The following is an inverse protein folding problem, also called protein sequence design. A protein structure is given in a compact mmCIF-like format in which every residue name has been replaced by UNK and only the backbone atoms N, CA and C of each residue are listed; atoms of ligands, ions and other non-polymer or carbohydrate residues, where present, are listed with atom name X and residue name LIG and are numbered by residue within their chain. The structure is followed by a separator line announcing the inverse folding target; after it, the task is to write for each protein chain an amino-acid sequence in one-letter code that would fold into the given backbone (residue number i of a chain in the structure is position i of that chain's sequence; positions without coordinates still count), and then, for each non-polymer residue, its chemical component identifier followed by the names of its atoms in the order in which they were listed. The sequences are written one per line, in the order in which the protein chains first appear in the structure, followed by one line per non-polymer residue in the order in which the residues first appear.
data_IF_428278196311
#
_entry.id   IF_428278196311
#
_cell.length_a   1.000
_cell.length_b   1.000
_cell.length_c   1.000
_cell.angle_alpha   90.00
_cell.angle_beta   90.00
_cell.angle_gamma   90.00
#
_symmetry.space_group_name_H-M   'P 1'
#
loop_
_entity.id
_entity.type
_entity.pdbx_description
1 polymer ?
#
# COMPACT_ATOMS: atom_id res chain seq x y z
N UNK A 1 3.08 23.78 32.69
CA UNK A 1 2.74 22.85 31.40
C UNK A 1 1.04 22.77 31.83
N UNK A 2 0.12 23.01 31.22
CA UNK A 2 -1.25 22.41 31.69
C UNK A 2 -1.18 20.73 31.63
N UNK A 3 -2.26 20.60 32.58
CA UNK A 3 -2.49 19.23 33.06
C UNK A 3 -2.76 18.14 32.46
N UNK A 4 -3.59 19.04 30.65
CA UNK A 4 -4.53 18.57 29.26
C UNK A 4 -3.53 18.33 28.64
N UNK A 5 -1.93 18.62 28.76
CA UNK A 5 -0.57 18.60 28.24
C UNK A 5 -0.27 17.10 28.61
N UNK A 6 -0.07 16.71 29.57
CA UNK A 6 0.34 15.38 29.82
C UNK A 6 -0.55 13.76 30.04
N UNK A 7 -2.01 14.26 30.33
CA UNK A 7 -2.78 13.15 29.86
C UNK A 7 -2.99 12.53 27.99
N UNK A 8 -2.94 14.02 27.42
CA UNK A 8 -2.83 13.84 26.16
C UNK A 8 -1.54 12.98 25.76
N UNK A 9 -0.42 13.35 26.14
CA UNK A 9 1.10 13.17 26.03
C UNK A 9 1.13 11.22 26.45
N UNK A 10 0.51 11.23 27.33
CA UNK A 10 0.33 9.41 27.92
C UNK A 10 -0.52 8.88 27.20
N UNK A 11 -1.82 9.18 27.18
CA UNK A 11 -2.57 8.84 26.09
C UNK A 11 -1.91 8.02 24.37
N UNK A 12 -1.84 9.24 24.03
CA UNK A 12 -0.75 9.22 22.89
C UNK A 12 0.65 7.96 23.16
N UNK A 13 1.07 8.46 23.77
CA UNK A 13 1.88 6.85 24.14
C UNK A 13 1.54 5.51 24.22
N UNK A 14 0.39 5.88 25.51
CA UNK A 14 -0.11 4.26 25.77
C UNK A 14 -0.83 3.93 24.23
N UNK A 15 -1.76 4.37 23.16
CA UNK A 15 -2.12 4.53 22.26
C UNK A 15 -0.86 3.61 20.90
N UNK A 16 0.30 4.37 21.15
CA UNK A 16 1.13 4.11 20.11
C UNK A 16 1.81 2.77 20.76
N UNK A 17 2.09 2.48 21.84
CA UNK A 17 2.20 1.08 22.49
C UNK A 17 1.65 0.11 22.25
N UNK A 18 -0.10 0.40 22.80
CA UNK A 18 -0.84 -0.30 21.98
C UNK A 18 -1.03 -1.11 21.03
N UNK A 19 -0.82 0.09 19.88
CA UNK A 19 -0.64 -0.53 18.62
C UNK A 19 0.52 -1.11 18.03
N UNK A 20 1.81 -0.67 18.92
CA UNK A 20 2.72 -1.73 18.47
C UNK A 20 2.98 -2.99 19.15
N UNK A 21 2.36 -3.41 20.37
CA UNK A 21 1.52 -4.32 21.11
C UNK A 21 0.72 -5.45 20.40
N UNK A 22 -0.29 -5.07 19.58
CA UNK A 22 -0.94 -5.61 18.74
C UNK A 22 -0.60 -6.15 17.62
N UNK A 23 0.45 -5.17 17.15
CA UNK A 23 1.31 -5.94 15.93
C UNK A 23 2.14 -7.10 15.97
N UNK A 24 2.40 -7.99 17.21
CA UNK A 24 2.53 -9.28 17.16
C UNK A 24 1.69 -10.04 16.31
N UNK A 25 3.14 -10.12 15.37
CA UNK A 25 2.84 -11.47 14.06
C UNK A 25 2.73 -10.61 12.79
N UNK A 26 3.52 -9.68 12.51
CA UNK A 26 3.56 -9.79 10.79
C UNK A 26 4.58 -10.93 11.14
N UNK A 27 4.35 -11.87 10.53
CA UNK A 27 5.04 -12.76 10.19
C UNK A 27 5.35 -12.31 8.54
N UNK A 28 6.97 -12.40 8.94
CA UNK A 28 7.76 -12.50 8.04
C UNK A 28 7.92 -13.18 6.52
N UNK A 29 7.06 -12.92 5.88
CA UNK A 29 6.95 -13.79 4.91
C UNK A 29 8.40 -14.35 4.25
N UNK A 30 8.29 -15.71 4.19
CA UNK A 30 10.03 -16.22 3.66
C UNK A 30 9.59 -16.50 2.45
N UNK A 31 10.52 -16.02 1.50
CA UNK A 31 9.92 -16.00 0.36
C UNK A 31 11.30 -17.48 -0.32
N UNK A 32 10.28 -18.33 -0.68
CA UNK A 32 11.49 -19.73 -0.53
C UNK A 32 11.86 -19.27 -2.32
N UNK A 33 13.01 -19.22 -2.12
CA UNK A 33 14.25 -18.66 -2.88
C UNK A 33 14.32 -20.21 -4.31
N UNK A 34 14.17 -21.05 -3.74
CA UNK A 34 14.80 -22.08 -4.31
C UNK A 34 13.46 -22.88 -5.27
N UNK A 35 12.05 -22.54 -4.64
CA UNK A 35 10.78 -22.75 -5.62
C UNK A 35 9.99 -21.70 -6.05
N UNK A 36 9.87 -21.36 -7.55
CA UNK A 36 9.21 -20.24 -7.85
C UNK A 36 8.32 -20.65 -8.82
N UNK A 37 7.55 -20.01 -9.67
CA UNK A 37 6.78 -20.35 -10.69
C UNK A 37 7.71 -19.50 -11.85
N UNK A 38 7.78 -19.85 -12.49
CA UNK A 38 8.71 -19.07 -13.96
C UNK A 38 7.54 -18.56 -14.53
N UNK A 39 6.44 -19.22 -14.91
CA UNK A 39 5.60 -19.03 -16.29
C UNK A 39 4.11 -19.79 -15.60
N UNK A 40 3.42 -18.55 -15.68
CA UNK A 40 1.93 -18.97 -15.31
C UNK A 40 1.28 -18.84 -16.17
N UNK A 41 0.29 -19.75 -17.25
CA UNK A 41 -0.72 -19.53 -18.02
C UNK A 41 -2.10 -19.46 -17.82
N UNK A 42 -2.80 -18.84 -17.91
CA UNK A 42 -3.76 -19.05 -17.31
C UNK A 42 -5.10 -18.57 -18.93
N UNK A 43 -5.64 -19.95 -19.46
CA UNK A 43 -6.66 -20.06 -20.58
C UNK A 43 -7.88 -19.86 -19.96
N UNK A 44 -8.27 -19.19 -20.81
CA UNK A 44 -9.70 -18.90 -20.59
C UNK A 44 -10.61 -19.96 -21.81
N UNK A 45 -11.68 -20.17 -21.46
CA UNK A 45 -12.27 -21.03 -22.46
C UNK A 45 -13.81 -20.85 -22.68
N UNK A 46 -14.66 -20.65 -23.54
CA UNK A 46 -15.88 -20.79 -24.00
C UNK A 46 -16.38 -21.99 -22.91
N UNK A 47 -16.95 -21.63 -22.01
CA UNK A 47 -17.71 -22.82 -20.85
C UNK A 47 -19.19 -23.15 -21.14
N UNK A 48 -19.77 -24.05 -21.26
CA UNK A 48 -20.73 -24.69 -21.37
C UNK A 48 -22.21 -23.94 -20.34
N UNK A 49 -23.07 -23.70 -20.76
CA UNK A 49 -23.89 -23.78 -19.83
C UNK A 49 -24.21 -22.84 -18.72
N UNK A 50 -23.94 -21.19 -18.94
CA UNK A 50 -23.75 -20.52 -18.04
C UNK A 50 -22.26 -20.41 -17.37
N UNK A 51 -20.88 -21.35 -17.69
CA UNK A 51 -20.03 -21.13 -17.08
C UNK A 51 -18.98 -20.60 -17.98
N UNK A 52 -18.06 -20.44 -17.67
CA UNK A 52 -16.52 -19.76 -18.13
C UNK A 52 -15.61 -21.09 -17.54
N UNK A 53 -14.77 -21.52 -18.64
CA UNK A 53 -14.18 -22.89 -18.29
C UNK A 53 -12.78 -22.26 -17.86
N UNK A 54 -11.64 -22.36 -17.30
CA UNK A 54 -10.39 -21.96 -17.04
C UNK A 54 -9.40 -22.90 -16.71
N UNK A 55 -8.66 -23.63 -17.56
CA UNK A 55 -7.40 -24.27 -17.53
C UNK A 55 -6.21 -22.85 -17.13
N UNK A 56 -5.56 -23.53 -16.35
CA UNK A 56 -4.39 -22.40 -15.31
C UNK A 56 -3.12 -23.84 -15.41
N UNK A 57 -2.15 -23.52 -15.84
CA UNK A 57 -0.82 -23.84 -15.81
C UNK A 57 0.28 -23.04 -15.62
N UNK A 58 0.84 -23.73 -14.30
CA UNK A 58 2.11 -23.58 -13.80
C UNK A 58 3.25 -24.17 -13.84
N UNK A 59 4.25 -23.07 -14.41
CA UNK A 59 5.47 -23.75 -14.74
C UNK A 59 6.88 -23.60 -13.33
N UNK A 60 6.44 -24.55 -12.72
CA UNK A 60 7.25 -24.59 -11.39
C UNK A 60 8.83 -24.91 -11.26
N UNK A 61 9.46 -24.00 -11.25
CA UNK A 61 10.74 -24.51 -10.60
C UNK A 61 11.64 -25.06 -9.48
N UNK A 62 12.19 -25.78 -9.29
CA UNK A 62 12.62 -26.24 -8.36
C UNK A 62 14.39 -26.80 -7.95
N UNK A 63 14.78 -25.45 -7.52
CA UNK A 63 16.57 -25.61 -7.51
C UNK A 63 16.90 -26.09 -6.45
N UNK A 64 16.14 -26.65 -5.69
CA UNK A 64 16.64 -27.56 -4.29
C UNK A 64 17.54 -28.86 -4.52
N UNK A 65 17.54 -29.49 -5.43
CA UNK A 65 18.01 -30.32 -5.99
C UNK A 65 17.63 -31.72 -5.36
N UNK A 66 16.84 -31.64 -4.42
CA UNK A 66 15.90 -33.22 -4.08
C UNK A 66 14.02 -32.86 -4.65
N UNK A 67 13.52 -33.93 -3.92
CA UNK A 67 11.91 -33.73 -4.60
C UNK A 67 11.48 -32.70 -2.75
N UNK A 68 10.84 -31.87 -3.29
CA UNK A 68 10.25 -31.14 -2.46
C UNK A 68 8.32 -31.04 -2.05
N UNK A 69 8.05 -31.59 -1.15
CA UNK A 69 6.73 -31.65 -0.85
C UNK A 69 6.19 -29.73 -0.61
N UNK A 70 5.22 -29.69 -1.65
CA UNK A 70 4.95 -27.96 -1.49
C UNK A 70 3.49 -28.13 -1.50
N UNK A 71 2.74 -27.36 -0.43
CA UNK A 71 1.13 -27.02 -0.37
C UNK A 71 1.31 -25.74 -1.03
N UNK A 72 0.56 -25.80 -2.70
CA UNK A 72 -0.18 -24.49 -3.09
C UNK A 72 -1.20 -24.13 -2.51
N UNK A 73 -1.28 -22.86 -2.61
CA UNK A 73 -2.91 -22.28 -2.13
C UNK A 73 -3.03 -21.20 -3.41
N UNK A 74 -4.07 -21.41 -4.03
CA UNK A 74 -4.79 -20.63 -5.13
C UNK A 74 -6.06 -20.35 -4.65
N UNK A 75 -6.63 -18.77 -4.98
CA UNK A 75 -7.96 -18.98 -4.26
C UNK A 75 -8.49 -17.53 -5.65
N UNK A 76 -8.67 -18.42 -6.93
CA UNK A 76 -9.50 -17.59 -7.86
C UNK A 76 -10.52 -16.74 -7.83
N UNK A 77 -11.10 -16.88 -6.77
CA UNK A 77 -12.70 -16.64 -6.46
C UNK A 77 -13.43 -17.78 -6.34
N UNK A 78 -14.75 -17.33 -6.86
CA UNK A 78 -15.93 -18.63 -6.60
C UNK A 78 -15.60 -19.52 -7.74
N UNK A 79 -15.26 -20.44 -7.84
CA UNK A 79 -15.00 -21.51 -8.58
C UNK A 79 -15.76 -22.74 -8.49
N UNK A 80 -16.09 -23.71 -9.25
CA UNK A 80 -16.29 -25.13 -9.10
C UNK A 80 -15.55 -25.97 -10.03
N UNK A 81 -15.53 -27.40 -9.59
CA UNK A 81 -15.19 -28.18 -10.39
C UNK A 81 -13.56 -28.35 -10.69
N UNK A 82 -13.09 -28.19 -9.81
CA UNK A 82 -11.21 -28.16 -9.78
C UNK A 82 -11.18 -29.39 -9.76
N UNK A 83 -9.71 -29.33 -10.76
CA UNK A 83 -8.99 -30.82 -11.22
C UNK A 83 -7.83 -30.57 -11.34
N UNK A 84 -7.18 -31.26 -10.71
CA UNK A 84 -5.52 -31.38 -11.31
C UNK A 84 -5.12 -32.18 -12.36
N UNK A 85 -4.70 -31.65 -13.31
CA UNK A 85 -4.55 -32.01 -14.45
C UNK A 85 -2.77 -32.24 -15.29
N UNK A 86 -2.71 -32.98 -15.91
CA UNK A 86 -0.80 -33.45 -15.36
C UNK A 86 -0.32 -34.37 -15.29
N UNK A 87 1.23 -34.06 -15.07
CA UNK A 87 1.77 -35.69 -14.78
C UNK A 87 2.49 -35.13 -13.56
N UNK A 88 2.02 -34.34 -13.10
CA UNK A 88 3.06 -34.14 -11.40
C UNK A 88 1.88 -34.77 -10.52
N UNK A 89 2.82 -35.46 -9.45
CA UNK A 89 2.28 -36.21 -8.71
C UNK A 89 1.48 -34.83 -7.48
N UNK A 90 0.49 -35.36 -7.31
CA UNK A 90 -0.13 -34.46 -6.21
C UNK A 90 -2.09 -34.38 -6.33
N UNK A 91 -2.25 -33.86 -5.07
CA UNK A 91 -3.33 -34.11 -4.70
C UNK A 91 -4.54 -32.91 -4.22
N UNK A 92 -5.56 -32.68 -4.61
CA UNK A 92 -6.68 -31.66 -3.98
C UNK A 92 -7.30 -31.57 -2.77
N UNK A 93 -6.37 -30.93 -1.69
CA UNK A 93 -6.74 -31.28 -0.24
C UNK A 93 -7.67 -30.20 0.19
N UNK A 94 -8.17 -29.15 -0.18
CA UNK A 94 -9.22 -28.20 0.00
C UNK A 94 -9.51 -27.58 -1.48
N UNK A 95 -11.31 -27.33 -1.75
CA UNK A 95 -11.69 -26.76 -2.80
C UNK A 95 -11.85 -25.24 -2.50
N UNK A 96 -12.15 -24.68 -1.19
CA UNK A 96 -12.50 -23.61 -0.70
C UNK A 96 -11.52 -23.28 0.52
N UNK A 97 -10.24 -22.26 0.51
CA UNK A 97 -9.65 -21.95 -0.99
C UNK A 97 -8.95 -23.19 -1.05
N UNK A 98 -8.65 -23.23 -2.05
CA UNK A 98 -8.15 -24.04 -3.13
C UNK A 98 -6.32 -24.60 -2.78
N UNK A 99 -6.58 -25.80 -2.15
CA UNK A 99 -5.01 -26.49 -1.54
C UNK A 99 -4.64 -27.48 -2.32
N UNK A 100 -3.89 -27.55 -3.11
CA UNK A 100 -3.27 -28.84 -3.58
C UNK A 100 -1.70 -29.49 -3.09
N UNK A 101 -2.09 -30.31 -2.42
CA UNK A 101 -0.20 -30.73 -1.94
C UNK A 101 0.25 -31.22 -3.69
N UNK A 102 1.72 -30.88 -3.72
CA UNK A 102 2.52 -30.88 -4.97
C UNK A 102 3.75 -32.18 -4.25
N UNK A 103 4.36 -32.94 -5.31
CA UNK A 103 5.43 -33.23 -5.09
C UNK A 103 6.10 -33.10 -6.20
N UNK A 104 6.85 -31.80 -5.91
CA UNK A 104 7.78 -31.47 -7.03
C UNK A 104 9.33 -32.39 -7.06
N UNK A 105 9.70 -32.78 -8.35
CA UNK A 105 10.94 -33.04 -8.77
C UNK A 105 12.13 -31.86 -8.46
N UNK A 106 13.02 -32.14 -8.90
CA UNK A 106 14.30 -31.05 -8.98
C UNK A 106 14.59 -30.43 -10.36
N UNK A 107 14.24 -29.69 -10.19
CA UNK A 107 14.52 -28.78 -12.04
C UNK A 107 12.47 -28.20 -12.23
N UNK A 108 11.93 -28.70 -13.37
CA UNK A 108 10.97 -28.19 -14.11
C UNK A 108 9.72 -29.10 -13.73
N UNK A 109 8.72 -28.53 -13.45
CA UNK A 109 7.58 -28.94 -13.32
C UNK A 109 6.53 -28.27 -13.81
N UNK A 110 5.74 -29.24 -14.54
CA UNK A 110 3.96 -28.51 -14.84
C UNK A 110 2.99 -28.89 -14.74
N UNK A 111 2.42 -27.76 -13.73
CA UNK A 111 0.64 -28.67 -13.02
C UNK A 111 -0.09 -27.46 -13.53
N UNK A 112 -1.12 -28.53 -14.17
CA UNK A 112 -2.17 -28.34 -14.68
C UNK A 112 -3.29 -28.05 -13.84
N UNK A 113 -4.17 -26.76 -13.68
CA UNK A 113 -5.56 -26.59 -12.92
C UNK A 113 -6.36 -26.49 -13.61
N UNK A 114 -7.37 -27.21 -13.80
CA UNK A 114 -8.88 -27.10 -14.43
C UNK A 114 -9.92 -26.78 -13.82
N UNK A 115 -10.48 -25.60 -13.84
CA UNK A 115 -11.85 -24.98 -13.16
C UNK A 115 -12.35 -24.14 -13.46
N UNK A 116 -13.99 -23.85 -12.99
CA UNK A 116 -15.07 -23.53 -13.79
C UNK A 116 -15.97 -22.52 -13.11
N UNK A 117 -15.77 -20.75 -13.79
CA UNK A 117 -16.66 -19.40 -13.49
C UNK A 117 -18.15 -19.76 -13.64
N UNK A 118 -19.20 -19.23 -12.56
CA UNK A 118 -19.85 -18.78 -12.81
C UNK A 118 -20.35 -17.58 -13.57
N UNK A 119 -20.58 -17.85 -15.00
CA UNK A 119 -21.01 -16.67 -15.85
C UNK A 119 -22.05 -15.57 -15.76
N UNK A 120 -22.55 -15.99 -14.72
CA UNK A 120 -23.93 -15.18 -14.08
C UNK A 120 -24.03 -13.71 -14.01
N UNK A 121 -22.50 -12.78 -13.99
CA UNK A 121 -22.42 -11.50 -13.58
C UNK A 121 -22.13 -11.09 -14.40
N UNK A 122 -21.67 -11.20 -15.67
CA UNK A 122 -20.92 -10.84 -17.17
C UNK A 122 -19.51 -10.43 -16.50
N UNK A 123 -18.83 -10.40 -15.17
CA UNK A 123 -17.45 -10.40 -14.87
C UNK A 123 -17.77 -11.56 -13.39
N UNK A 124 -15.96 -11.54 -13.92
CA UNK A 124 -15.19 -12.99 -13.10
C UNK A 124 -14.15 -12.12 -12.58
N UNK A 125 -14.17 -12.37 -11.06
CA UNK A 125 -13.43 -11.93 -10.55
C UNK A 125 -12.62 -12.88 -10.11
N UNK A 126 -10.86 -12.82 -10.39
CA UNK A 126 -9.53 -13.65 -10.40
C UNK A 126 -8.92 -13.20 -9.40
N UNK A 127 -8.97 -13.65 -8.19
CA UNK A 127 -7.83 -13.84 -7.11
C UNK A 127 -6.26 -14.61 -7.83
N UNK A 128 -5.53 -13.82 -7.98
CA UNK A 128 -4.27 -14.15 -8.97
C UNK A 128 -3.24 -15.02 -7.55
N UNK A 129 -3.65 -14.37 -6.41
CA UNK A 129 -2.59 -14.61 -4.95
C UNK A 129 -2.02 -15.95 -4.57
N UNK A 130 -1.07 -16.59 -4.26
CA UNK A 130 0.01 -17.53 -4.49
C UNK A 130 0.54 -17.30 -3.00
N UNK A 131 0.61 -18.31 -2.60
CA UNK A 131 2.08 -18.81 -1.36
C UNK A 131 3.32 -19.22 -2.13
N UNK A 132 3.60 -19.11 -3.38
CA UNK A 132 4.95 -18.91 -4.18
C UNK A 132 4.99 -17.50 -4.89
N UNK A 133 6.07 -17.53 -5.48
CA UNK A 133 6.47 -16.47 -6.00
C UNK A 133 6.16 -16.82 -7.74
N UNK A 134 5.73 -15.66 -8.53
CA UNK A 134 5.54 -16.04 -9.74
C UNK A 134 6.43 -15.20 -10.49
N UNK A 135 7.24 -15.12 -11.38
CA UNK A 135 8.27 -14.56 -12.49
C UNK A 135 7.20 -13.59 -13.48
N UNK A 136 5.93 -14.60 -13.80
CA UNK A 136 5.19 -14.03 -14.71
C UNK A 136 4.15 -14.61 -15.35
N UNK A 137 2.61 -14.19 -15.38
CA UNK A 137 1.32 -14.78 -15.90
C UNK A 137 1.12 -13.91 -17.14
N UNK A 138 0.61 -14.95 -17.78
CA UNK A 138 -0.62 -14.77 -18.96
C UNK A 138 -1.34 -15.09 -19.12
N UNK A 139 -2.64 -14.29 -19.66
CA UNK A 139 -3.98 -14.63 -19.52
C UNK A 139 -4.26 -14.62 -20.87
N UNK A 140 -4.84 -15.72 -21.45
CA UNK A 140 -5.48 -16.26 -22.60
C UNK A 140 -6.76 -16.35 -22.82
N UNK A 141 -7.26 -15.05 -23.25
CA UNK A 141 -8.73 -15.03 -23.32
C UNK A 141 -9.78 -14.85 -25.00
N UNK A 142 -10.63 -15.72 -25.38
CA UNK A 142 -10.99 -15.27 -26.55
C UNK A 142 -11.06 -14.02 -26.85
N UNK A 143 -10.61 -13.10 -27.79
CA UNK A 143 -10.51 -11.97 -28.21
C UNK A 143 -11.93 -11.56 -28.42
N UNK A 144 -13.02 -12.02 -29.28
CA UNK A 144 -14.06 -12.05 -29.45
C UNK A 144 -15.19 -11.77 -28.65
N UNK A 145 -15.09 -12.74 -27.19
CA UNK A 145 -15.75 -12.81 -26.05
C UNK A 145 -15.51 -12.06 -24.71
N UNK A 146 -13.92 -12.04 -24.76
CA UNK A 146 -13.53 -11.27 -23.31
C UNK A 146 -12.79 -10.04 -23.35
N UNK A 147 -12.97 -9.26 -22.54
CA UNK A 147 -12.15 -8.36 -22.31
C UNK A 147 -10.85 -8.65 -20.82
N UNK A 148 -9.90 -8.44 -20.56
CA UNK A 148 -9.71 -8.18 -19.08
C UNK A 148 -8.97 -6.76 -18.88
N UNK A 149 -9.11 -6.59 -17.23
CA UNK A 149 -9.14 -5.63 -16.64
C UNK A 149 -8.46 -5.95 -15.29
N UNK A 150 -7.39 -5.12 -14.57
CA UNK A 150 -7.04 -5.64 -13.24
C UNK A 150 -5.83 -5.08 -13.06
N UNK A 151 -5.28 -4.87 -12.34
CA UNK A 151 -3.66 -4.68 -11.57
C UNK A 151 -2.67 -5.55 -12.26
N UNK A 152 -2.09 -4.28 -12.87
CA UNK A 152 -0.46 -4.73 -13.93
C UNK A 152 -1.26 -5.83 -15.25
N UNK A 153 -2.20 -5.54 -15.43
CA UNK A 153 -2.55 -6.44 -16.87
C UNK A 153 -2.31 -5.53 -17.84
N UNK A 154 -1.49 -5.82 -19.08
CA UNK A 154 -1.81 -4.96 -20.67
C UNK A 154 -1.93 -6.11 -21.24
N UNK A 155 -2.70 -5.87 -22.15
CA UNK A 155 -2.79 -6.15 -23.96
C UNK A 155 -1.43 -6.36 -24.64
N UNK A 156 -0.86 -7.47 -24.65
CA UNK A 156 0.20 -7.94 -25.88
C UNK A 156 0.20 -7.84 -26.82
N UNK A 157 -0.35 -8.53 -27.05
CA UNK A 157 -0.67 -9.27 -28.26
C UNK A 157 -1.86 -9.88 -28.75
N UNK A 158 -2.41 -10.14 -30.01
CA UNK A 158 -3.54 -11.09 -30.63
C UNK A 158 -2.70 -12.53 -30.88
N UNK A 159 -3.34 -14.10 -30.62
CA UNK A 159 -2.88 -15.12 -31.49
C UNK A 159 -4.03 -15.74 -31.94
N UNK A 160 -3.96 -16.57 -32.83
CA UNK A 160 -4.84 -18.08 -33.08
C UNK A 160 -4.46 -18.78 -32.52
N UNK A 161 -5.32 -19.57 -32.19
CA UNK A 161 -5.32 -20.98 -31.60
C UNK A 161 -6.11 -22.13 -31.59
N UNK A 162 -6.28 -23.09 -32.94
CA UNK A 162 -6.95 -24.14 -33.36
C UNK A 162 -8.43 -23.48 -33.61
N UNK A 163 -8.15 -22.30 -34.41
CA UNK A 163 -9.17 -21.59 -35.03
C UNK A 163 -10.06 -20.41 -34.25
N UNK A 164 -9.02 -19.87 -32.54
CA UNK A 164 -9.96 -19.37 -32.08
C UNK A 164 -8.73 -17.82 -32.19
N UNK A 165 -9.14 -16.99 -32.15
CA UNK A 165 -8.10 -15.34 -31.59
C UNK A 165 -8.43 -15.05 -30.59
N UNK A 166 -7.18 -15.56 -29.49
CA UNK A 166 -6.84 -15.24 -28.39
C UNK A 166 -6.55 -13.93 -28.04
N UNK A 167 -7.21 -12.74 -27.57
CA UNK A 167 -5.90 -12.24 -26.63
C UNK A 167 -5.35 -12.25 -25.52
N UNK A 168 -3.87 -12.09 -26.02
CA UNK A 168 -3.04 -12.32 -24.97
C UNK A 168 -2.49 -11.15 -24.03
N UNK A 169 -3.09 -11.23 -22.35
CA UNK A 169 -2.54 -10.29 -21.58
C UNK A 169 -1.35 -10.83 -20.61
N UNK A 170 -0.31 -9.94 -20.59
CA UNK A 170 0.92 -9.87 -19.79
C UNK A 170 0.69 -9.24 -18.21
N UNK A 171 0.99 -10.13 -17.15
CA UNK A 171 0.55 -9.53 -15.65
C UNK A 171 2.22 -9.49 -15.32
N UNK A 172 3.00 -8.80 -14.40
CA UNK A 172 3.96 -8.65 -13.86
C UNK A 172 4.09 -9.91 -12.87
N UNK A 173 5.51 -9.30 -11.91
CA UNK A 173 5.95 -10.78 -10.90
C UNK A 173 4.84 -10.77 -9.91
N UNK A 174 4.08 -11.85 -9.18
CA UNK A 174 3.59 -11.86 -8.17
C UNK A 174 4.62 -12.32 -6.92
N UNK A 175 4.55 -11.57 -5.81
CA UNK A 175 5.04 -11.68 -4.62
C UNK A 175 4.14 -12.88 -3.62
N UNK A 176 4.35 -13.68 -3.14
CA UNK A 176 3.82 -14.44 -2.21
C UNK A 176 2.69 -13.97 -0.98
N UNK A 177 1.42 -14.13 -1.49
CA UNK A 177 0.05 -13.60 -0.28
C UNK A 177 -0.19 -11.84 -1.05
N UNK A 178 0.52 -11.59 -2.11
CA UNK A 178 0.23 -10.25 -2.32
C UNK A 178 -1.08 -10.35 -3.38
N UNK A 179 -2.26 -9.93 -3.13
CA UNK A 179 -4.03 -10.06 -3.75
C UNK A 179 -3.53 -8.97 -4.94
N UNK A 180 -3.97 -9.73 -5.91
CA UNK A 180 -3.56 -9.58 -7.47
C UNK A 180 -5.28 -10.02 -7.82
N UNK A 181 -5.65 -8.64 -8.08
CA UNK A 181 -7.31 -9.29 -8.77
C UNK A 181 -7.33 -8.72 -10.46
N UNK A 182 -7.94 -9.70 -11.01
CA UNK A 182 -8.00 -9.63 -12.53
C UNK A 182 -9.34 -9.98 -12.74
N UNK A 183 -10.14 -9.18 -13.49
CA UNK A 183 -11.76 -8.82 -13.87
C UNK A 183 -11.05 -9.43 -15.22
N UNK A 184 -12.50 -10.33 -15.79
CA UNK A 184 -12.73 -11.25 -17.04
C UNK A 184 -14.00 -10.53 -17.37
N UNK A 185 -14.19 -9.81 -18.09
CA UNK A 185 -15.77 -9.18 -18.84
C UNK A 185 -15.99 -9.98 -20.14
N UNK A 186 -17.11 -10.13 -19.37
CA UNK A 186 -17.68 -10.36 -20.98
C UNK A 186 -18.47 -9.55 -21.93
N UNK A 187 -17.67 -9.58 -23.55
CA UNK A 187 -18.17 -8.39 -23.80
C UNK A 187 -19.35 -9.33 -25.01
N UNK A 188 -20.28 -8.83 -24.38
CA UNK A 188 -22.26 -9.03 -24.85
C UNK A 188 -22.22 -7.70 -25.34
N UNK A 189 -22.64 -8.31 -26.70
CA UNK A 189 -22.94 -6.98 -27.62
C UNK A 189 -24.31 -6.45 -26.76
N UNK A 190 -24.52 -5.03 -26.42
CA UNK A 190 -25.82 -4.53 -25.69
C UNK A 190 -25.49 -5.09 -24.24
N UNK A 191 -24.44 -4.71 -23.44
CA UNK A 191 -24.34 -4.24 -21.98
C UNK A 191 -25.98 -3.55 -21.34
N UNK A 192 -26.96 -4.23 -21.05
CA UNK A 192 -27.97 -3.53 -19.89
C UNK A 192 -26.74 -3.08 -19.32
N UNK A 193 -26.67 -1.36 -18.63
CA UNK A 193 -25.66 -1.00 -17.26
C UNK A 193 -26.08 -1.16 -16.11
N UNK A 194 -25.35 -2.57 -15.79
CA UNK A 194 -25.47 -3.18 -14.43
C UNK A 194 -24.43 -1.96 -14.02
N UNK A 195 -24.52 -1.30 -12.66
CA UNK A 195 -23.56 -0.43 -11.73
C UNK A 195 -22.70 -0.80 -12.18
N UNK A 196 -21.60 -0.19 -11.94
CA UNK A 196 -19.66 -0.56 -12.21
C UNK A 196 -20.00 -0.27 -10.45
N UNK A 197 -19.60 -1.85 -9.86
CA UNK A 197 -18.90 -1.91 -8.86
C UNK A 197 -17.60 -1.21 -9.18
N UNK A 198 -17.33 -0.05 -8.52
CA UNK A 198 -15.72 0.67 -8.51
C UNK A 198 -15.26 0.12 -7.96
N UNK A 199 -14.64 -1.29 -7.42
CA UNK A 199 -13.33 -1.49 -6.84
C UNK A 199 -12.18 -0.76 -7.52
N UNK A 200 -11.80 0.33 -7.58
CA UNK A 200 -10.65 1.04 -8.36
C UNK A 200 -9.66 0.65 -7.20
N UNK A 201 -8.66 -0.01 -7.57
CA UNK A 201 -7.14 -0.27 -7.09
C UNK A 201 -6.69 1.20 -6.33
N UNK A 202 -7.08 1.73 -5.39
CA UNK A 202 -7.04 3.21 -4.81
C UNK A 202 -5.40 3.50 -4.51
N UNK A 203 -4.58 2.64 -4.75
CA UNK A 203 -3.49 3.15 -4.59
C UNK A 203 -2.37 2.84 -6.26
N UNK A 204 -1.71 3.62 -6.65
CA UNK A 204 -0.74 3.91 -7.82
C UNK A 204 0.30 2.13 -7.47
N UNK A 205 0.99 1.59 -8.09
CA UNK A 205 1.97 0.14 -8.14
C UNK A 205 3.36 1.07 -7.38
N UNK A 206 3.49 2.13 -8.05
CA UNK A 206 4.71 3.36 -7.69
C UNK A 206 4.54 2.99 -5.86
N UNK A 207 3.69 3.29 -5.53
CA UNK A 207 3.35 3.42 -4.11
C UNK A 207 3.47 2.19 -3.16
N UNK A 208 2.81 0.94 -3.62
CA UNK A 208 2.99 -0.16 -3.28
C UNK A 208 4.32 -0.52 -2.84
N UNK A 209 4.96 -0.23 -4.34
CA UNK A 209 6.53 -0.92 -4.35
C UNK A 209 7.08 0.00 -3.38
N UNK A 210 7.02 1.40 -2.96
CA UNK A 210 7.50 2.16 -2.34
C UNK A 210 7.85 1.55 -1.20
N UNK A 211 6.72 0.86 -0.62
CA UNK A 211 6.07 0.60 0.56
C UNK A 211 6.75 -0.53 0.69
N UNK A 212 6.59 -1.45 0.11
CA UNK A 212 7.30 -2.90 0.21
C UNK A 212 8.92 -2.76 0.26
N UNK A 213 9.50 -1.77 -0.28
CA UNK A 213 10.79 -1.59 -0.03
C UNK A 213 11.54 -0.60 0.59
N UNK A 214 10.28 -0.01 1.56
CA UNK A 214 10.61 0.94 2.59
C UNK A 214 11.46 0.17 3.93
N UNK A 215 12.12 0.51 4.95
CA UNK A 215 11.88 -0.08 6.15
C UNK A 215 10.47 -0.39 7.31
N UNK A 216 9.73 0.47 6.60
CA UNK A 216 8.26 -0.29 6.74
C UNK A 216 7.56 -1.38 6.29
N UNK A 217 8.07 -2.00 5.51
CA UNK A 217 7.53 -3.43 4.65
C UNK A 217 7.20 -4.12 5.93
N UNK A 218 6.00 -4.64 5.30
CA UNK A 218 5.37 -5.35 6.46
C UNK A 218 4.48 -4.83 7.68
N UNK A 219 4.48 -3.40 7.54
CA UNK A 219 3.61 -2.86 8.44
C UNK A 219 2.30 -2.10 7.85
N UNK A 220 1.21 -1.68 7.84
CA UNK A 220 0.03 -1.06 7.26
C UNK A 220 0.11 0.19 6.88
N UNK A 221 0.54 0.46 5.97
CA UNK A 221 0.45 1.94 5.37
C UNK A 221 -0.57 2.86 6.14
N UNK A 222 -1.55 2.49 6.25
CA UNK A 222 -2.66 3.39 6.56
C UNK A 222 -2.63 4.02 7.84
N UNK A 223 -2.30 2.80 8.50
CA UNK A 223 -1.81 3.26 10.25
C UNK A 223 -0.63 3.97 10.49
N UNK A 224 0.44 3.45 9.62
CA UNK A 224 1.82 4.89 9.29
C UNK A 224 1.12 5.75 8.92
N UNK A 225 0.02 6.39 8.29
CA UNK A 225 -0.23 7.84 7.56
C UNK A 225 -0.86 8.27 8.87
N UNK A 226 -1.85 7.40 9.53
CA UNK A 226 -2.15 8.33 9.92
C UNK A 226 -1.72 8.49 11.51
N UNK A 227 -0.60 7.92 11.79
CA UNK A 227 0.46 7.98 13.18
C UNK A 227 1.04 9.55 12.51
N UNK A 228 1.64 9.45 11.23
CA UNK A 228 2.46 10.68 10.83
C UNK A 228 1.52 12.11 10.39
N UNK A 229 0.33 12.17 10.28
CA UNK A 229 -0.94 12.77 10.32
C UNK A 229 -0.68 13.56 11.63
N UNK A 230 -1.09 12.34 12.64
CA UNK A 230 -1.56 12.83 14.24
C UNK A 230 -0.35 13.66 14.83
N UNK A 231 0.84 13.45 14.58
CA UNK A 231 1.99 13.87 14.86
C UNK A 231 2.53 14.94 14.08
N UNK A 232 1.78 15.37 13.03
CA UNK A 232 2.19 16.51 12.21
C UNK A 232 1.07 17.68 12.87
N UNK A 233 -0.60 17.13 12.77
CA UNK A 233 -1.18 17.63 13.85
C UNK A 233 -1.26 18.36 14.63
N UNK A 234 -0.29 17.44 15.71
CA UNK A 234 0.39 17.75 17.08
C UNK A 234 1.08 18.79 16.94
N UNK A 235 2.21 18.79 16.16
CA UNK A 235 2.99 19.71 15.74
C UNK A 235 2.37 21.29 15.40
N UNK A 236 1.48 21.58 14.69
CA UNK A 236 0.63 22.65 14.44
C UNK A 236 -0.09 22.89 15.52
N UNK A 237 -1.20 22.29 15.98
CA UNK A 237 -1.33 22.53 17.48
C UNK A 237 -0.44 23.31 18.23
N UNK A 238 0.82 22.50 18.98
CA UNK A 238 2.05 23.53 19.29
C UNK A 238 2.07 24.44 18.94
N UNK A 239 2.27 24.70 17.56
CA UNK A 239 2.75 25.77 16.98
C UNK A 239 1.54 26.86 16.97
N UNK A 240 0.40 26.55 16.60
CA UNK A 240 -0.71 27.39 17.34
C UNK A 240 -1.31 27.92 18.92
N UNK A 241 -1.07 27.35 18.92
CA UNK A 241 -0.88 27.48 20.53
C UNK A 241 0.36 28.24 21.14
N UNK A 242 1.50 27.71 20.62
CA UNK A 242 2.37 29.21 21.03
C UNK A 242 2.17 30.19 20.25
N UNK A 243 1.90 30.45 19.07
CA UNK A 243 1.60 31.67 18.73
C UNK A 243 0.16 32.48 19.76
N UNK A 244 -0.99 31.86 19.88
CA UNK A 244 -1.88 32.26 21.18
C UNK A 244 -1.28 32.46 22.27
N UNK A 245 -0.14 31.59 23.07
CA UNK A 245 0.44 32.18 24.23
C UNK A 245 1.14 33.38 24.10
N UNK A 246 1.73 33.19 22.63
CA UNK A 246 2.70 34.18 22.08
C UNK A 246 2.01 35.65 22.07
N UNK A 247 0.73 35.71 22.16
CA UNK A 247 0.21 37.14 21.77
C UNK A 247 -0.28 38.40 22.95
N UNK A 248 0.79 37.76 23.95
CA UNK A 248 0.84 38.54 24.78
C UNK A 248 1.63 37.82 25.68
N UNK A 249 2.77 38.96 26.57
CA UNK A 249 4.34 38.31 27.16
C UNK A 249 5.08 37.51 26.39
N UNK A 250 6.19 37.62 26.04
CA UNK A 250 7.34 37.29 25.98
C UNK A 250 7.88 37.13 27.25
N UNK A 251 7.16 35.68 27.92
CA UNK A 251 7.90 35.19 29.06
C UNK A 251 9.35 34.51 28.79
N UNK A 252 10.09 35.30 28.28
CA UNK A 252 11.50 34.67 28.32
C UNK A 252 12.05 34.51 29.77
N UNK A 253 12.24 33.41 30.02
CA UNK A 253 12.09 32.99 31.31
C UNK A 253 14.37 32.92 31.01
N UNK A 254 14.63 34.26 31.54
CA UNK A 254 15.99 33.62 31.58
C UNK A 254 16.31 35.43 30.78
N UNK A 255 16.09 36.50 30.04
CA UNK A 255 16.56 37.54 30.30
C UNK A 255 16.52 38.51 31.55
N UNK A 256 17.62 39.20 32.23
CA UNK A 256 18.12 39.96 32.71
C UNK A 256 17.44 41.01 32.30
N UNK A 257 16.82 41.99 33.70
CA UNK A 257 16.38 43.30 32.75
C UNK A 257 17.08 44.01 32.11
N UNK A 258 18.33 43.78 32.04
CA UNK A 258 19.30 44.28 31.01
C UNK A 258 19.24 44.52 29.62
N UNK A 259 18.73 42.82 29.72
CA UNK A 259 18.17 42.51 28.35
C UNK A 259 17.28 42.81 27.92
N UNK A 260 16.15 43.00 28.43
CA UNK A 260 14.86 43.72 28.29
C UNK A 260 15.14 45.25 27.74
N UNK A 261 15.47 46.04 28.80
CA UNK A 261 16.66 47.38 28.09
C UNK A 261 17.13 47.14 26.91
N UNK A 262 18.02 46.45 26.46
CA UNK A 262 18.63 46.30 25.30
C UNK A 262 17.66 46.43 24.05
N UNK A 263 16.59 45.79 24.49
CA UNK A 263 15.15 45.30 23.20
C UNK A 263 14.38 46.63 23.39
N UNK A 264 14.20 47.09 24.17
CA UNK A 264 13.84 48.55 24.45
C UNK A 264 14.31 49.78 23.41
N UNK A 265 15.71 49.57 23.63
CA UNK A 265 16.44 50.48 22.93
C UNK A 265 16.42 50.11 21.37
N UNK A 266 16.49 49.15 21.07
CA UNK A 266 16.18 48.81 19.43
C UNK A 266 15.26 48.58 18.88
N UNK A 267 13.98 48.46 19.38
CA UNK A 267 12.52 49.10 19.10
C UNK A 267 12.49 50.69 18.99
N UNK A 268 12.65 51.52 20.22
CA UNK A 268 12.97 52.27 19.78
C UNK A 268 13.69 53.15 18.91
N UNK A 269 15.11 52.43 18.22
CA UNK A 269 15.68 53.09 17.29
C UNK A 269 15.03 52.55 15.83
N UNK A 270 14.25 51.52 15.46
CA UNK A 270 13.54 50.76 14.59
C UNK A 270 12.40 52.11 14.93
N UNK A 271 11.49 52.64 15.41
CA UNK A 271 10.35 53.54 15.06
C UNK A 271 11.36 54.62 15.21
N UNK A 272 12.20 55.33 15.60
CA UNK A 272 13.20 56.32 15.17
C UNK A 272 13.25 56.14 13.43
N UNK A 273 13.92 55.26 12.83
CA UNK A 273 14.43 55.10 11.95
C UNK A 273 12.83 54.85 10.88
N UNK A 274 11.50 54.72 11.29
CA UNK A 274 10.60 54.39 10.07
C UNK A 274 9.77 56.11 10.74
N UNK A 275 10.67 56.53 11.32
CA UNK A 275 9.58 58.11 11.35
C UNK A 275 8.26 58.04 12.44
N UNK A 276 8.49 57.08 12.76
CA UNK A 276 7.24 56.95 14.00
C UNK A 276 7.36 57.99 15.05
N UNK A 277 8.53 58.32 15.38
CA UNK A 277 8.71 59.43 16.79
C UNK A 277 9.88 60.35 15.98
N UNK A 278 9.59 61.25 16.67
CA UNK A 278 10.22 62.75 15.93
C UNK A 278 11.47 62.82 17.12
N UNK A 279 12.58 63.51 17.01
CA UNK A 279 13.84 63.39 17.05
C UNK A 279 14.10 63.73 18.46
N UNK A 280 13.86 64.96 18.94
CA UNK A 280 13.86 65.14 20.26
C UNK A 280 13.06 64.24 21.31
N UNK A 281 11.82 63.58 20.64
CA UNK A 281 11.17 62.79 22.07
C UNK A 281 11.82 61.01 21.30
N UNK A 282 12.94 60.84 20.90
CA UNK A 282 14.02 59.55 20.63
C UNK A 282 14.75 60.29 21.15
N UNK A 283 15.60 61.74 21.55
CA UNK A 283 16.30 61.68 22.29
C UNK A 283 16.05 61.30 24.02
N UNK A 284 15.11 61.96 24.60
CA UNK A 284 14.97 61.79 25.53
C UNK A 284 14.08 60.05 25.86
N UNK A 285 13.57 59.83 25.32
CA UNK A 285 13.36 58.33 25.31
C UNK A 285 14.38 57.29 25.71
N UNK A 286 15.37 57.68 24.87
CA UNK A 286 16.93 57.05 24.64
C UNK A 286 17.71 57.33 25.74
N UNK A 287 17.93 58.64 26.40
CA UNK A 287 18.60 58.83 27.30
C UNK A 287 17.97 58.42 28.92
N UNK A 288 16.95 58.22 28.52
CA UNK A 288 16.02 57.92 29.91
C UNK A 288 16.43 55.99 29.86
N UNK A 289 16.28 55.03 29.17
CA UNK A 289 16.59 54.07 28.50
C UNK A 289 18.28 53.58 29.19
N UNK A 290 19.26 54.62 28.73
CA UNK A 290 20.54 54.35 29.39
C UNK A 290 20.70 54.22 30.90
N UNK A 291 20.19 55.36 30.87
CA UNK A 291 19.98 55.79 32.43
C UNK A 291 19.56 54.78 33.29
N UNK A 292 18.52 54.25 33.09
CA UNK A 292 17.65 52.69 33.51
C UNK A 292 18.83 51.50 33.36
N UNK A 293 19.66 51.54 32.36
CA UNK A 293 20.45 50.91 32.67
C UNK A 293 21.91 50.59 33.14
N UNK A 294 22.01 52.38 33.73
CA UNK A 294 23.12 51.99 34.10
C UNK A 294 22.83 51.94 35.59
N UNK A 295 21.84 52.23 36.25
CA UNK A 295 21.09 52.06 37.72
C UNK A 295 20.97 50.75 38.30
N UNK A 296 21.20 49.89 36.93
CA UNK A 296 20.96 48.45 37.23
C UNK A 296 22.32 47.91 37.41
N UNK A 297 22.66 47.34 38.77
CA UNK A 297 23.77 46.79 39.32
C UNK A 297 23.54 45.59 39.12
#
# INVERSE_FOLDING_TARGET
MSRFSFVFTAFLACFVFLSFSAATAFEKVEIDKNTFVEQEEIFVHKGFNGFVSVTHALFIINESGETVNKSLKFSPGRYRHLKLLGNTAGEVKNENPAQVQLRLQPGKNEVVLSYAFSSRNNRILMDLSKNILVKRSYLLVPADRFEVTGDDVSKVQEMNMKDVLYSVYMSGSTIPYAEKNIYIVQTSGTATAGTADTDVSFHPQWLVRFWYQSPFAGLNPHIILIVIAAAALFLLYLRWKNKKEGGDTVNYAGQTKKDQIILDIHLLDEKFKNGEIGEEAYKIARDELKRAYAEEK
#
